data_IF_711447467384
#
_entry.id   IF_711447467384
#
_cell.length_a   1.000
_cell.length_b   1.000
_cell.length_c   1.000
_cell.angle_alpha   90.00
_cell.angle_beta   90.00
_cell.angle_gamma   90.00
#
_symmetry.space_group_name_H-M   'P 1'
#
loop_
_entity.id
_entity.type
_entity.pdbx_description
1 polymer ?
#
# COMPACT_ATOMS: atom_id res chain seq x y z
N UNK A 1 6.30 -2.17 -11.59
CA UNK A 1 4.83 -2.05 -10.81
C UNK A 1 5.02 -1.56 -10.08
N UNK A 2 4.08 -0.62 -9.84
CA UNK A 2 3.52 0.04 -8.89
C UNK A 2 1.98 -0.41 -8.22
N UNK A 3 2.28 0.40 -6.77
CA UNK A 3 1.16 -0.11 -6.19
C UNK A 3 -0.67 0.77 -6.39
N UNK A 4 -1.49 0.34 -7.10
CA UNK A 4 -2.89 0.79 -7.04
C UNK A 4 -4.13 0.46 -6.52
N UNK A 5 -5.03 1.12 -6.24
CA UNK A 5 -6.63 0.78 -6.12
C UNK A 5 -6.81 0.18 -7.43
N UNK A 6 -7.67 -1.09 -7.48
CA UNK A 6 -8.22 -1.54 -8.17
C UNK A 6 -9.54 -0.60 -8.98
N UNK A 7 -10.27 -0.70 -9.71
CA UNK A 7 -11.44 -0.05 -10.30
C UNK A 7 -12.60 -0.41 -9.68
N UNK A 8 -12.59 -0.85 -9.06
CA UNK A 8 -13.63 -1.34 -7.83
C UNK A 8 -13.52 -0.57 -6.25
N UNK A 9 -12.49 -0.03 -6.09
CA UNK A 9 -11.88 1.00 -4.73
C UNK A 9 -11.95 0.40 -3.64
N UNK A 10 -11.70 -1.47 -3.71
CA UNK A 10 -11.72 -2.61 -2.85
C UNK A 10 -10.18 -2.62 -2.35
N UNK A 11 -9.67 -3.36 -3.69
CA UNK A 11 -8.46 -4.03 -3.35
C UNK A 11 -7.07 -3.35 -3.82
N UNK A 12 -6.03 -3.35 -3.34
CA UNK A 12 -4.88 -2.93 -3.72
C UNK A 12 -4.18 -4.03 -4.66
N UNK A 13 -3.92 -3.34 -5.46
CA UNK A 13 -2.97 -4.17 -6.82
C UNK A 13 -1.59 -3.54 -7.24
N UNK A 14 -1.02 -4.42 -7.75
CA UNK A 14 0.31 -4.21 -8.41
C UNK A 14 0.49 -3.62 -10.33
N UNK A 15 0.03 -2.83 -10.92
CA UNK A 15 0.24 -2.69 -11.95
C UNK A 15 1.35 -1.40 -12.79
N UNK A 16 0.82 -0.62 -13.96
CA UNK A 16 1.85 0.11 -14.62
C UNK A 16 1.99 1.10 -13.55
N UNK A 17 2.62 1.81 -13.51
CA UNK A 17 3.25 3.07 -13.08
C UNK A 17 3.04 4.24 -13.10
N UNK A 18 2.53 4.07 -14.93
CA UNK A 18 2.31 5.11 -15.87
C UNK A 18 0.53 6.06 -15.48
N UNK A 19 -0.49 4.81 -14.29
CA UNK A 19 -1.86 4.76 -14.45
C UNK A 19 -1.78 4.98 -12.83
N UNK A 20 -0.90 4.35 -11.95
CA UNK A 20 -0.73 4.09 -10.52
C UNK A 20 -1.82 5.08 -9.81
N UNK A 21 -1.97 4.30 -8.85
CA UNK A 21 -2.59 5.53 -7.58
C UNK A 21 -1.82 6.06 -6.65
N UNK A 22 -1.82 7.28 -6.41
CA UNK A 22 -0.97 8.32 -5.43
C UNK A 22 -1.31 7.67 -4.07
N UNK A 23 -0.26 7.68 -3.57
CA UNK A 23 -0.17 6.96 -1.98
C UNK A 23 0.74 8.02 -1.40
N UNK A 24 0.25 8.53 0.50
CA UNK A 24 0.91 9.15 1.70
C UNK A 24 0.75 8.20 2.65
N UNK A 25 1.58 8.66 3.63
CA UNK A 25 1.38 8.13 4.89
C UNK A 25 1.52 9.14 5.57
N UNK A 26 0.04 9.02 6.27
CA UNK A 26 -0.22 9.71 7.62
C UNK A 26 0.87 9.45 8.34
N UNK A 27 1.15 10.92 9.24
CA UNK A 27 1.52 10.93 10.29
C UNK A 27 1.04 10.94 11.21
N UNK A 28 1.44 9.96 12.46
CA UNK A 28 0.78 9.54 13.62
C UNK A 28 0.52 8.03 14.12
N UNK A 29 -0.12 7.64 13.66
CA UNK A 29 -0.34 6.22 13.00
C UNK A 29 0.02 5.04 11.67
N UNK A 30 0.71 6.00 10.69
CA UNK A 30 1.40 5.32 9.70
C UNK A 30 0.63 4.62 9.01
N UNK A 31 -0.99 5.14 8.98
CA UNK A 31 -1.80 5.06 7.83
C UNK A 31 -1.25 5.03 6.17
N UNK A 32 -1.27 4.28 5.46
CA UNK A 32 -0.95 4.63 3.79
C UNK A 32 -1.92 4.43 3.62
N UNK A 33 -2.67 6.07 3.18
CA UNK A 33 -3.72 6.96 2.52
C UNK A 33 -3.81 6.81 1.10
N UNK A 34 -4.87 6.62 0.41
CA UNK A 34 -4.74 6.63 -0.76
C UNK A 34 -5.21 8.63 -1.53
N UNK A 35 -4.40 8.93 -2.36
CA UNK A 35 -4.68 10.14 -2.39
C UNK A 35 -5.53 11.03 -2.86
N UNK A 36 -6.41 10.52 -3.79
CA UNK A 36 -7.90 10.44 -4.42
C UNK A 36 -8.77 10.24 -3.66
N UNK A 37 -8.65 10.21 -2.48
CA UNK A 37 -9.56 9.99 -1.45
C UNK A 37 -9.06 9.64 -0.14
N UNK A 38 -9.04 10.66 1.09
CA UNK A 38 -8.24 10.42 2.31
C UNK A 38 -8.96 10.37 3.26
N UNK A 39 -9.87 9.68 3.09
CA UNK A 39 -10.71 9.08 3.97
C UNK A 39 -10.75 7.41 3.52
N UNK A 40 -9.83 6.95 2.69
CA UNK A 40 -9.61 5.33 2.51
C UNK A 40 -7.87 5.34 2.50
N UNK A 41 -7.91 4.05 3.49
CA UNK A 41 -6.41 3.79 3.55
C UNK A 41 -6.12 2.19 3.33
N UNK A 42 -5.25 1.83 3.33
CA UNK A 42 -4.45 0.37 3.55
C UNK A 42 -5.23 -0.63 4.84
N UNK A 43 -5.66 -1.99 4.34
CA UNK A 43 -5.97 -2.63 5.53
C UNK A 43 -5.87 -4.16 5.62
N UNK A 44 -4.91 -4.59 6.57
CA UNK A 44 -4.84 -6.00 6.65
C UNK A 44 -5.86 -6.06 7.12
N UNK A 45 -6.59 -7.95 6.55
CA UNK A 45 -7.39 -8.86 6.09
C UNK A 45 -7.14 -10.29 7.10
N UNK A 46 -6.03 -10.49 6.53
CA UNK A 46 -5.19 -11.74 7.24
C UNK A 46 -4.16 -11.92 6.53
N UNK A 47 -3.17 -13.01 6.62
CA UNK A 47 -2.41 -13.99 5.89
C UNK A 47 -3.04 -14.57 4.91
N UNK A 48 -1.97 -14.44 3.64
CA UNK A 48 -2.42 -15.00 2.00
C UNK A 48 -3.22 -14.21 1.88
N UNK A 49 -4.30 -13.00 1.98
CA UNK A 49 -5.88 -12.19 1.75
C UNK A 49 -4.48 -11.03 1.33
N UNK A 50 -5.77 -10.91 0.57
CA UNK A 50 -5.65 -9.27 -0.58
C UNK A 50 -5.48 -8.28 0.85
N UNK A 51 -5.10 -7.44 0.46
CA UNK A 51 -4.59 -5.90 0.86
C UNK A 51 -5.93 -5.11 0.30
N UNK A 52 -6.81 -4.93 1.23
CA UNK A 52 -8.34 -4.14 0.88
C UNK A 52 -8.12 -2.78 1.59
N UNK A 53 -8.96 -1.28 1.01
CA UNK A 53 -9.41 -0.42 1.65
C UNK A 53 -10.22 -0.25 2.50
N UNK A 54 -9.86 0.39 3.84
CA UNK A 54 -10.52 0.44 4.89
C UNK A 54 -11.47 2.14 5.13
N UNK A 55 -12.64 2.20 5.52
CA UNK A 55 -12.68 3.62 6.04
C UNK A 55 -11.82 3.95 7.42
N UNK A 56 -11.53 2.67 8.03
CA UNK A 56 -11.11 2.56 9.44
C UNK A 56 -10.11 2.70 9.55
N UNK A 57 -9.47 4.25 9.18
CA UNK A 57 -7.60 4.17 9.02
C UNK A 57 -7.37 4.33 10.32
N UNK A 58 -7.42 4.56 11.86
CA UNK A 58 -7.08 4.20 13.11
C UNK A 58 -7.02 3.31 13.84
N UNK A 59 -7.71 2.48 12.66
CA UNK A 59 -7.04 0.73 13.71
C UNK A 59 -5.59 0.15 13.46
N UNK A 60 -5.09 -1.04 13.99
CA UNK A 60 -3.62 -1.48 14.07
C UNK A 60 -4.08 -1.93 12.84
N UNK A 61 -5.03 -2.83 12.17
CA UNK A 61 -4.74 -3.56 11.09
C UNK A 61 -4.63 -2.28 9.74
N UNK A 62 -4.91 -0.90 9.64
CA UNK A 62 -4.52 -0.22 9.23
C UNK A 62 -2.90 0.59 9.21
N UNK A 63 -2.62 0.29 10.32
CA UNK A 63 -1.46 0.81 10.76
C UNK A 63 0.04 0.20 9.72
N UNK A 64 0.55 0.52 9.16
CA UNK A 64 1.67 0.01 7.77
C UNK A 64 3.33 0.65 8.71
N UNK A 65 4.02 0.01 9.33
CA UNK A 65 5.06 0.29 9.47
C UNK A 65 6.51 0.29 9.00
N UNK A 66 7.25 1.27 8.45
CA UNK A 66 8.20 0.83 7.61
C UNK A 66 9.36 0.13 8.37
N UNK A 67 10.05 -0.79 7.65
CA UNK A 67 11.77 -1.03 8.30
C UNK A 67 12.08 -1.21 6.86
N UNK A 68 12.96 -0.47 6.58
CA UNK A 68 14.21 -0.73 5.48
C UNK A 68 13.32 -0.72 4.11
N UNK A 69 13.03 -1.99 3.23
CA UNK A 69 12.48 -1.49 2.23
C UNK A 69 11.03 -2.19 2.40
N UNK A 70 10.63 -2.78 3.23
CA UNK A 70 9.20 -3.69 4.03
C UNK A 70 8.56 -2.82 4.40
N UNK A 71 6.97 -2.64 3.70
CA UNK A 71 5.80 -2.07 5.03
C UNK A 71 5.39 -3.59 5.55
N UNK A 72 5.11 -3.21 7.17
CA UNK A 72 4.90 -4.47 8.10
C UNK A 72 3.53 -3.94 8.61
N UNK A 73 3.02 -4.86 8.74
CA UNK A 73 1.51 -4.32 9.75
C UNK A 73 1.99 -5.45 11.04
N UNK A 74 1.50 -5.44 12.33
CA UNK A 74 1.04 -6.23 13.60
C UNK A 74 -0.17 -7.23 12.87
N UNK A 75 0.41 -8.55 12.31
CA UNK A 75 -1.43 -9.26 12.31
C UNK A 75 -1.72 -9.85 13.50
N UNK A 76 -2.39 -11.27 13.54
CA UNK A 76 -2.61 -11.89 14.56
C UNK A 76 -1.60 -12.42 15.23
N UNK A 77 -1.34 -12.68 16.98
CA UNK A 77 -0.42 -13.36 17.23
C UNK A 77 1.02 -12.89 17.29
N UNK A 78 1.15 -11.49 17.46
CA UNK A 78 2.01 -11.04 17.62
C UNK A 78 2.83 -11.42 15.92
N UNK A 79 2.90 -11.65 14.67
CA UNK A 79 3.00 -12.11 13.76
C UNK A 79 3.61 -10.42 13.16
N UNK A 80 4.69 -10.07 12.47
CA UNK A 80 4.86 -9.47 11.42
C UNK A 80 4.56 -9.89 10.17
N UNK A 81 3.44 -9.07 9.20
CA UNK A 81 3.11 -9.78 7.80
C UNK A 81 3.48 -8.15 7.18
N UNK A 82 4.22 -8.77 6.17
CA UNK A 82 4.39 -7.55 4.78
C UNK A 82 3.68 -7.42 4.08
N UNK A 83 3.67 -6.33 2.76
CA UNK A 83 3.24 -6.59 1.49
C UNK A 83 4.08 -7.34 1.04
N UNK A 84 3.33 -8.45 0.04
CA UNK A 84 3.87 -9.42 -0.88
C UNK A 84 2.92 -9.05 -2.31
N UNK A 85 3.71 -9.02 -2.93
CA UNK A 85 3.73 -8.98 -5.39
C UNK A 85 3.32 -10.19 -5.50
N UNK A 86 3.92 -11.43 -4.93
CA UNK A 86 4.32 -12.79 -5.49
C UNK A 86 3.41 -13.21 -6.06
N UNK A 87 2.22 -13.14 -5.55
CA UNK A 87 1.22 -13.88 -6.19
C UNK A 87 0.32 -13.17 -7.50
N UNK A 88 0.96 -14.28 -8.07
CA UNK A 88 0.80 -13.78 -9.80
C UNK A 88 -0.99 -14.64 -9.82
N UNK A 89 -1.70 -14.09 -9.65
CA UNK A 89 -3.22 -15.20 -10.67
C UNK A 89 -3.36 -15.10 -12.26
N UNK A 90 -2.93 -16.18 -12.59
CA UNK A 90 -2.31 -16.05 -14.12
C UNK A 90 -4.17 -16.02 -14.35
N UNK A 91 -4.21 -14.82 -15.53
CA UNK A 91 -5.21 -13.61 -16.41
C UNK A 91 -5.85 -13.03 -16.05
N UNK A 92 -5.15 -12.42 -14.84
CA UNK A 92 -5.37 -10.81 -14.31
C UNK A 92 -4.70 -9.77 -14.36
N UNK A 93 -5.47 -8.43 -14.92
CA UNK A 93 -4.46 -7.20 -15.97
C UNK A 93 -3.57 -6.89 -14.17
N UNK A 94 -4.03 -7.22 -13.51
CA UNK A 94 -2.99 -6.61 -12.37
C UNK A 94 -2.62 -7.74 -11.19
N UNK A 95 -1.67 -7.66 -10.24
CA UNK A 95 -1.08 -8.33 -9.19
C UNK A 95 -2.01 -8.49 -8.48
N UNK A 96 -2.72 -9.05 -7.63
CA UNK A 96 -3.15 -8.73 -6.25
C UNK A 96 -2.06 -8.60 -5.32
N UNK A 97 -2.54 -7.86 -4.73
CA UNK A 97 -0.86 -7.59 -3.18
C UNK A 97 -1.61 -8.53 -2.38
N UNK A 98 -1.29 -9.39 -1.72
CA UNK A 98 -1.10 -10.12 -0.56
C UNK A 98 -0.37 -9.40 0.71
N UNK A 99 -0.68 -10.92 1.68
CA UNK A 99 -0.02 -10.18 2.87
C UNK A 99 0.60 -11.37 3.23
N UNK A 100 2.24 -11.93 3.38
CA UNK A 100 2.88 -12.90 4.24
C UNK A 100 3.61 -12.70 5.08
N UNK A 101 3.78 -14.03 5.85
CA UNK A 101 4.89 -13.43 6.69
C UNK A 101 5.94 -12.68 6.45
N UNK A 102 6.56 -11.90 7.44
CA UNK A 102 7.90 -11.00 6.79
C UNK A 102 9.16 -11.92 6.80
N UNK A 103 9.20 -12.11 5.22
CA UNK A 103 10.81 -12.54 5.30
C UNK A 103 12.19 -11.92 5.40
N UNK A 104 12.98 -12.39 6.35
CA UNK A 104 14.05 -12.03 6.82
C UNK A 104 13.82 -10.84 7.50
N UNK A 105 12.81 -10.09 7.94
CA UNK A 105 12.67 -8.98 8.86
C UNK A 105 13.84 -9.57 10.23
N UNK A 106 14.55 -8.19 10.18
CA UNK A 106 15.72 -8.10 11.12
C UNK A 106 16.53 -9.44 11.68
N UNK A 107 17.09 -10.39 10.34
CA UNK A 107 17.86 -11.15 9.88
C UNK A 107 19.49 -10.97 9.42
N UNK A 108 20.43 -10.90 10.04
CA UNK A 108 21.76 -10.51 9.00
C UNK A 108 21.85 -11.82 7.82
N UNK A 109 21.30 -12.59 8.13
CA UNK A 109 21.18 -14.02 6.51
C UNK A 109 19.68 -14.38 6.50
N UNK A 110 19.72 -14.00 5.25
CA UNK A 110 18.10 -14.32 4.54
C UNK A 110 18.31 -15.45 3.52
N UNK A 111 17.79 -16.44 3.52
CA UNK A 111 17.95 -17.49 2.52
C UNK A 111 16.73 -17.60 1.65
N UNK A 112 15.68 -17.01 2.44
CA UNK A 112 14.55 -16.29 0.99
C UNK A 112 14.50 -15.34 0.08
N UNK A 113 14.56 -15.02 -0.88
CA UNK A 113 14.24 -13.75 -1.60
C UNK A 113 13.30 -12.67 -1.67
N UNK A 114 13.36 -12.00 -0.27
CA UNK A 114 12.29 -11.10 -0.32
C UNK A 114 11.61 -9.81 -1.29
N UNK A 115 12.08 -9.84 -2.40
CA UNK A 115 11.92 -9.39 -3.49
C UNK A 115 10.54 -9.07 -3.88
N UNK A 116 9.41 -9.95 -3.56
CA UNK A 116 8.28 -9.76 -3.52
C UNK A 116 7.92 -9.05 -2.52
N UNK A 117 8.61 -9.09 -1.25
CA UNK A 117 7.74 -7.94 0.10
C UNK A 117 8.69 -6.44 -0.31
N UNK A 118 9.09 -6.17 -1.05
CA UNK A 118 9.59 -4.81 -1.07
C UNK A 118 9.19 -4.17 -1.70
N UNK A 119 8.66 -2.81 -0.92
CA UNK A 119 7.56 -2.03 -1.18
C UNK A 119 7.91 -0.46 -0.88
N UNK A 120 8.70 0.31 -1.40
CA UNK A 120 9.41 1.48 -1.59
C UNK A 120 8.18 2.94 -1.88
N UNK A 121 8.56 3.75 -0.83
CA UNK A 121 7.49 4.59 -1.32
C UNK A 121 8.49 5.82 -2.15
N UNK A 122 7.85 6.33 -3.43
CA UNK A 122 8.81 6.54 -4.45
C UNK A 122 7.71 8.23 -4.34
N UNK A 123 8.59 9.37 -4.43
CA UNK A 123 8.19 10.98 -4.47
C UNK A 123 8.02 11.21 -6.22
N UNK A 124 6.74 11.52 -6.01
CA UNK A 124 6.10 11.57 -8.07
C UNK A 124 6.16 12.83 -7.96
N UNK A 125 6.39 13.53 -8.95
CA UNK A 125 6.33 15.03 -9.47
C UNK A 125 5.17 15.14 -10.79
N UNK A 126 4.33 14.46 -10.17
CA UNK A 126 2.80 14.75 -10.98
C UNK A 126 2.24 16.37 -10.14
N UNK A 127 2.24 17.75 -10.83
CA UNK A 127 2.14 18.62 -10.66
C UNK A 127 0.85 18.95 -10.12
N UNK A 128 0.47 19.51 -8.94
CA UNK A 128 -0.31 20.12 -8.78
C UNK A 128 -1.57 21.06 -9.63
N UNK A 129 -2.58 20.19 -9.74
CA UNK A 129 -3.43 21.56 -10.72
C UNK A 129 -3.89 22.77 -9.89
N UNK A 130 -3.32 23.58 -9.77
CA UNK A 130 -3.53 25.37 -9.13
C UNK A 130 -4.58 25.17 -9.48
N UNK A 131 -6.01 25.10 -8.56
CA UNK A 131 -7.35 26.20 -9.23
C UNK A 131 -6.92 27.51 -9.67
N UNK A 132 -7.31 27.99 -10.84
CA UNK A 132 -7.51 29.39 -10.39
C UNK A 132 -8.07 29.76 -10.07
N UNK A 133 -8.33 30.64 -9.18
CA UNK A 133 -9.46 31.15 -8.59
C UNK A 133 -10.59 32.16 -9.78
N UNK A 134 -11.02 31.85 -9.95
CA UNK A 134 -11.63 33.09 -10.88
C UNK A 134 -12.67 34.02 -10.03
N UNK A 135 -11.51 34.92 -10.06
CA UNK A 135 -12.62 36.35 -8.90
C UNK A 135 -13.89 36.38 -10.16
N UNK A 136 -15.39 36.96 -9.43
CA UNK A 136 -16.52 37.28 -10.50
C UNK A 136 -16.03 39.25 -10.57
N UNK A 137 -16.54 39.87 -11.30
CA UNK A 137 -16.42 41.47 -11.05
C UNK A 137 -17.15 41.41 -10.55
N UNK A 138 -17.57 42.25 -9.75
CA UNK A 138 -18.95 43.15 -9.28
C UNK A 138 -19.50 44.27 -10.26
#
# INVERSE_FOLDING_TARGET
>A
MCVSADAGGQNVVLGDCSKSSRWFRRRGNHAIMLSSADHLCMHFVGEGQPVTLSTNCDDQLSSWWPVAMFQFVSGSQGKRMCLDGGNSQPGSTGVVITTTECDCLGTVTCQENPQTQWFSFVTTNKGSKTKKQTSRPV
#
